data_IF_047482265403
#
_entry.id   IF_047482265403
#
_cell.length_a   1.000
_cell.length_b   1.000
_cell.length_c   1.000
_cell.angle_alpha   90.00
_cell.angle_beta   90.00
_cell.angle_gamma   90.00
#
_symmetry.space_group_name_H-M   'P 1'
#
loop_
_entity.id
_entity.type
_entity.pdbx_description
1 polymer ?
#
# COMPACT_ATOMS: atom_id res chain seq x y z
N UNK A 1 12.24 -0.11 0.36
CA UNK A 1 12.87 -1.46 0.24
C UNK A 1 12.00 -2.44 0.02
N UNK A 2 12.33 -3.25 -1.02
CA UNK A 2 11.79 -4.87 -1.42
C UNK A 2 12.27 -6.02 -1.00
N UNK A 3 10.80 -6.81 -1.05
CA UNK A 3 10.62 -7.89 -0.12
C UNK A 3 10.19 -8.54 -1.42
N UNK A 4 10.54 -10.24 -0.91
CA UNK A 4 10.35 -11.26 -1.81
C UNK A 4 9.13 -11.52 -1.25
N UNK A 5 7.99 -12.09 -2.14
CA UNK A 5 6.84 -13.26 -1.26
C UNK A 5 5.98 -13.69 -2.06
N UNK A 6 6.46 -15.19 -2.05
CA UNK A 6 5.98 -15.94 -2.93
C UNK A 6 5.49 -15.57 -4.88
N UNK A 7 6.87 -15.37 -5.01
CA UNK A 7 7.22 -15.34 -6.09
C UNK A 7 7.24 -13.85 -6.62
N UNK A 8 6.60 -12.60 -5.88
CA UNK A 8 6.50 -11.19 -6.27
C UNK A 8 7.27 -10.68 -5.55
N UNK A 9 7.90 -9.14 -6.32
CA UNK A 9 8.47 -8.56 -5.41
C UNK A 9 7.70 -7.24 -4.90
N UNK A 10 7.21 -6.89 -3.67
CA UNK A 10 6.87 -6.17 -2.63
C UNK A 10 7.63 -5.32 -2.69
N UNK A 11 7.13 -3.53 -3.13
CA UNK A 11 7.99 -2.50 -3.23
C UNK A 11 6.65 -1.73 -1.88
N UNK A 12 7.36 -1.88 -0.58
CA UNK A 12 6.52 -1.06 0.71
C UNK A 12 7.42 0.43 0.56
N UNK A 13 6.61 1.19 0.30
CA UNK A 13 7.86 2.57 1.14
C UNK A 13 5.98 3.67 1.46
N UNK A 14 6.53 4.78 1.97
CA UNK A 14 5.70 5.67 2.89
C UNK A 14 6.20 6.98 1.98
N UNK A 15 4.83 7.99 2.07
CA UNK A 15 4.95 9.23 1.95
C UNK A 15 4.79 10.29 2.68
N UNK A 16 5.73 11.39 3.21
CA UNK A 16 5.22 12.12 4.33
C UNK A 16 4.34 13.10 3.94
N UNK A 17 3.26 13.34 4.45
CA UNK A 17 2.41 14.72 3.83
C UNK A 17 1.62 15.24 5.39
N UNK A 18 2.47 16.59 5.69
CA UNK A 18 2.33 17.44 6.75
C UNK A 18 3.15 16.34 7.79
N UNK A 19 2.02 15.99 9.05
CA UNK A 19 2.50 15.56 9.90
C UNK A 19 2.17 13.94 10.19
N UNK A 20 1.81 13.21 9.05
CA UNK A 20 1.30 11.85 8.64
C UNK A 20 2.14 11.29 7.74
N UNK A 21 1.57 10.60 8.08
CA UNK A 21 2.70 8.89 6.86
C UNK A 21 1.92 8.07 6.14
N UNK A 22 1.64 8.17 4.81
CA UNK A 22 0.84 7.62 3.94
C UNK A 22 1.64 6.30 3.44
N UNK A 23 0.84 5.17 4.37
CA UNK A 23 1.08 4.10 3.66
C UNK A 23 1.09 3.39 1.65
N UNK A 24 1.99 3.17 1.42
CA UNK A 24 2.06 2.71 -0.10
C UNK A 24 2.70 1.47 -0.51
N UNK A 25 2.25 0.56 -1.58
CA UNK A 25 2.89 -0.29 -1.86
C UNK A 25 2.66 -0.83 -3.38
N UNK A 26 3.46 -0.92 -4.25
CA UNK A 26 3.54 -1.66 -5.66
C UNK A 26 4.62 -3.22 -5.69
N UNK A 27 3.84 -4.11 -5.93
CA UNK A 27 3.87 -5.21 -6.46
C UNK A 27 4.65 -5.72 -8.00
N UNK A 28 5.59 -5.69 -7.96
CA UNK A 28 5.85 -6.66 -9.16
C UNK A 28 6.10 -8.08 -9.41
N UNK A 29 5.21 -8.90 -10.20
CA UNK A 29 5.08 -10.42 -11.00
C UNK A 29 6.66 -10.83 -11.41
N UNK A 30 6.35 -12.28 -11.22
CA UNK A 30 7.34 -12.48 -12.07
C UNK A 30 6.84 -12.35 -13.42
N UNK A 31 6.24 -12.47 -14.17
CA UNK A 31 5.79 -11.90 -15.52
C UNK A 31 6.22 -10.64 -16.19
N UNK A 32 6.80 -9.55 -14.76
CA UNK A 32 7.02 -7.98 -15.03
C UNK A 32 5.86 -7.43 -14.92
N UNK A 33 4.70 -7.46 -14.85
CA UNK A 33 3.57 -6.84 -14.43
C UNK A 33 3.90 -6.02 -13.23
N UNK A 34 3.35 -5.05 -12.79
CA UNK A 34 3.01 -4.38 -11.83
C UNK A 34 2.11 -3.41 -11.28
N UNK A 35 1.63 -3.78 -10.25
CA UNK A 35 0.03 -4.03 -9.46
C UNK A 35 0.71 -2.68 -8.47
N UNK A 36 0.38 -1.49 -8.53
CA UNK A 36 0.21 -0.65 -7.50
C UNK A 36 -1.15 -0.70 -6.91
N UNK A 37 -1.19 -0.71 -4.94
CA UNK A 37 -2.06 -0.49 -4.39
C UNK A 37 -2.86 0.54 -4.11
N UNK A 38 -1.96 1.61 -4.59
CA UNK A 38 -2.43 2.87 -4.30
C UNK A 38 -2.10 3.48 -2.89
N UNK A 39 -2.41 4.62 -2.12
CA UNK A 39 -2.51 4.64 -0.82
C UNK A 39 -3.81 4.18 0.49
N UNK A 40 -3.14 3.39 0.86
CA UNK A 40 -3.28 2.53 1.76
C UNK A 40 -3.96 3.00 3.02
N UNK A 41 -3.78 4.06 3.65
CA UNK A 41 -3.83 4.41 4.76
C UNK A 41 -2.85 5.83 5.38
N UNK A 42 -3.64 6.38 6.07
CA UNK A 42 -2.70 7.54 6.91
C UNK A 42 -1.91 7.06 8.31
N UNK A 43 -1.04 7.07 8.76
CA UNK A 43 -0.58 7.05 10.30
C UNK A 43 0.49 8.15 10.67
N UNK A 44 0.36 8.78 12.03
CA UNK A 44 1.37 9.41 12.69
C UNK A 44 2.60 8.67 12.65
N UNK A 45 2.69 7.56 12.33
CA UNK A 45 4.07 7.09 12.10
C UNK A 45 4.94 6.51 10.87
N UNK A 46 5.86 6.93 10.47
CA UNK A 46 6.23 6.41 9.19
C UNK A 46 6.69 4.64 9.58
N UNK A 47 7.01 3.82 10.57
CA UNK A 47 6.87 2.53 10.75
C UNK A 47 5.76 1.76 10.49
N UNK A 48 4.71 2.21 11.55
CA UNK A 48 3.40 1.96 10.79
C UNK A 48 3.00 1.97 10.02
N UNK A 49 2.87 3.28 9.04
CA UNK A 49 2.81 3.21 7.67
C UNK A 49 3.10 2.12 6.56
N UNK A 50 4.74 1.95 7.23
CA UNK A 50 5.37 0.81 6.40
C UNK A 50 4.89 -0.25 6.39
N UNK A 51 5.04 -1.05 8.25
CA UNK A 51 4.42 -2.56 8.23
C UNK A 51 3.20 -2.58 7.35
N UNK A 52 2.18 -1.35 7.78
CA UNK A 52 0.94 -1.49 7.08
C UNK A 52 0.70 -1.87 5.68
N UNK A 53 1.50 -1.21 4.85
CA UNK A 53 2.10 -1.14 3.45
C UNK A 53 2.49 -2.57 3.52
N UNK A 54 3.44 -3.27 4.05
CA UNK A 54 3.92 -4.73 3.90
C UNK A 54 2.31 -5.54 4.20
N UNK A 55 1.89 -5.37 5.02
CA UNK A 55 0.71 -6.28 5.48
C UNK A 55 -0.10 -5.88 4.62
N UNK A 56 -0.47 -5.11 3.59
CA UNK A 56 -1.70 -5.13 2.64
C UNK A 56 -0.97 -5.46 1.29
N UNK A 57 0.14 -5.80 1.27
CA UNK A 57 0.82 -5.88 0.15
C UNK A 57 1.01 -7.63 0.09
N UNK A 58 1.54 -8.17 1.40
CA UNK A 58 0.84 -9.15 1.65
C UNK A 58 -0.05 -9.90 1.16
N UNK A 59 -1.28 -9.38 1.92
CA UNK A 59 -2.44 -9.98 1.90
C UNK A 59 -3.04 -10.13 0.18
N UNK A 60 -2.94 -8.64 -0.90
CA UNK A 60 -2.89 -8.82 -1.92
C UNK A 60 -2.36 -10.13 -2.57
N UNK A 61 -0.96 -10.32 -2.08
CA UNK A 61 -0.50 -11.52 -2.96
C UNK A 61 -1.12 -12.94 -2.58
N UNK A 62 -1.45 -12.74 -1.65
CA UNK A 62 -2.10 -13.93 -1.11
C UNK A 62 -3.75 -14.08 -1.12
N UNK A 63 -4.30 -13.23 -1.92
CA UNK A 63 -5.77 -12.94 -2.37
C UNK A 63 -6.51 -12.97 -1.41
N UNK A 64 -5.91 -12.34 0.07
CA UNK A 64 -6.44 -12.06 1.08
C UNK A 64 -7.87 -10.66 0.81
N UNK A 65 -8.72 -10.39 2.10
CA UNK A 65 -9.11 -9.10 1.61
C UNK A 65 -7.96 -7.97 2.48
N UNK A 66 -7.61 -7.25 1.74
CA UNK A 66 -6.69 -5.70 2.09
C UNK A 66 -7.15 -5.43 3.38
N UNK A 67 -6.66 -5.15 4.60
CA UNK A 67 -6.89 -4.69 6.27
C UNK A 67 -7.41 -3.19 5.87
N UNK A 68 -7.90 -3.22 6.09
CA UNK A 68 -8.65 -1.53 6.65
C UNK A 68 -7.16 -0.61 7.33
N UNK A 69 -7.42 0.52 6.59
CA UNK A 69 -6.61 1.59 7.62
C UNK A 69 -7.01 1.81 8.81
N UNK A 70 -6.69 2.15 10.12
CA UNK A 70 -7.46 2.30 11.66
C UNK A 70 -7.97 3.71 11.70
N UNK A 71 -7.76 4.94 10.42
CA UNK A 71 -8.04 5.94 9.92
C UNK A 71 -8.45 5.96 8.77
N UNK A 72 -9.44 5.80 8.64
CA UNK A 72 -9.87 6.13 6.91
C UNK A 72 -10.60 7.42 6.55
N UNK A 73 -10.27 7.84 5.93
CA UNK A 73 -11.33 8.80 5.16
C UNK A 73 -11.25 7.38 3.68
N UNK A 74 -12.07 7.04 3.04
CA UNK A 74 -12.66 6.10 2.26
C UNK A 74 -12.12 7.43 0.98
N UNK A 75 -11.62 7.43 -0.49
CA UNK A 75 -11.66 7.76 -1.15
C UNK A 75 -12.02 6.53 -2.02
N UNK A 76 -13.18 7.00 -2.16
CA UNK A 76 -13.81 6.15 -3.43
C UNK A 76 -13.12 6.29 -4.63
N UNK A 77 -13.26 5.12 -5.38
CA UNK A 77 -12.42 5.43 -6.52
C UNK A 77 -12.77 6.10 -8.02
N UNK A 78 -13.67 6.85 -7.75
CA UNK A 78 -14.38 8.03 -8.70
C UNK A 78 -13.84 9.27 -8.79
N UNK A 79 -12.47 9.70 -7.50
CA UNK A 79 -12.27 11.07 -7.50
C UNK A 79 -10.84 10.90 -8.10
N UNK A 80 -10.62 10.59 -9.49
CA UNK A 80 -9.43 10.46 -9.95
C UNK A 80 -9.93 11.48 -11.30
N UNK A 81 -11.11 11.36 -11.79
CA UNK A 81 -11.58 12.30 -12.67
C UNK A 81 -12.06 13.62 -13.09
N UNK A 82 -11.37 14.18 -11.79
CA UNK A 82 -11.99 15.68 -11.44
C UNK A 82 -10.25 16.33 -11.38
N UNK A 83 -9.71 17.00 -12.04
CA UNK A 83 -8.54 18.06 -12.22
C UNK A 83 -8.03 18.30 -13.67
#
# INVERSE_FOLDING_TARGET
MVLFHRGAAIQASTIRYGNTFVARACILKEDGDSTSLGDLGQFASQSCAFEFAVRCARAFVEGLPIPRSPFGRWSNPDQAAAS
#
